data_IF_336151802574
#
_entry.id   IF_336151802574
#
_cell.length_a   1.000
_cell.length_b   1.000
_cell.length_c   1.000
_cell.angle_alpha   90.00
_cell.angle_beta   90.00
_cell.angle_gamma   90.00
#
_symmetry.space_group_name_H-M   'P 1'
#
loop_
_entity.id
_entity.type
_entity.pdbx_description
1 polymer ?
#
# COMPACT_ATOMS: atom_id res chain seq x y z
N UNK A 1 10.17 -40.79 21.63
CA UNK A 1 10.02 -39.58 20.50
C UNK A 1 9.87 -38.54 21.96
N UNK A 2 11.08 -37.89 21.88
CA UNK A 2 11.40 -37.35 22.92
C UNK A 2 10.96 -35.73 22.63
N UNK A 3 9.67 -35.28 23.81
CA UNK A 3 8.95 -34.01 22.90
C UNK A 3 9.85 -32.80 23.33
N UNK A 4 10.35 -31.82 22.65
CA UNK A 4 11.08 -30.19 22.90
C UNK A 4 12.26 -30.28 22.00
N UNK A 5 12.10 -30.50 20.95
CA UNK A 5 13.63 -30.23 20.56
C UNK A 5 13.15 -29.33 19.43
N UNK A 6 12.59 -28.00 19.36
CA UNK A 6 12.61 -26.57 18.72
C UNK A 6 12.84 -27.00 17.11
N UNK A 7 12.13 -26.62 16.38
CA UNK A 7 12.60 -27.07 14.92
C UNK A 7 13.68 -25.68 14.93
N UNK A 8 14.90 -25.76 13.94
CA UNK A 8 15.64 -24.30 13.54
C UNK A 8 14.41 -23.19 12.85
N UNK A 9 14.72 -21.95 12.98
CA UNK A 9 13.70 -21.27 12.33
C UNK A 9 13.84 -21.68 10.80
N UNK A 10 14.82 -21.97 10.08
CA UNK A 10 14.89 -21.77 8.56
C UNK A 10 13.90 -22.74 8.34
N UNK A 11 13.90 -23.95 9.21
CA UNK A 11 12.99 -24.91 8.95
C UNK A 11 11.50 -24.75 8.99
N UNK A 12 11.29 -23.78 9.83
CA UNK A 12 9.91 -23.38 10.04
C UNK A 12 9.39 -22.34 9.04
N UNK A 13 10.00 -21.24 8.29
CA UNK A 13 10.24 -20.51 7.27
C UNK A 13 10.21 -21.03 6.09
N UNK A 14 10.61 -21.77 5.73
CA UNK A 14 10.95 -22.94 4.39
C UNK A 14 9.45 -23.89 4.41
N UNK A 15 8.26 -23.96 5.25
CA UNK A 15 7.59 -24.66 6.23
C UNK A 15 6.47 -23.86 5.82
N UNK A 16 6.69 -23.03 6.11
CA UNK A 16 5.57 -21.80 5.72
C UNK A 16 5.75 -20.81 4.85
N UNK A 17 6.42 -20.75 3.80
CA UNK A 17 6.69 -20.46 2.28
C UNK A 17 6.05 -21.31 1.48
N UNK A 18 5.94 -22.94 2.17
CA UNK A 18 5.47 -24.01 1.10
C UNK A 18 4.41 -23.67 1.15
N UNK A 19 3.45 -23.18 2.10
CA UNK A 19 2.37 -23.43 2.45
C UNK A 19 1.76 -22.81 1.30
N UNK A 20 0.53 -22.73 0.45
CA UNK A 20 -0.68 -22.57 -0.32
C UNK A 20 -1.99 -22.60 0.28
N UNK A 21 -2.04 -20.79 1.15
CA UNK A 21 -3.17 -20.53 1.73
C UNK A 21 -3.98 -20.55 0.51
N UNK A 22 -5.06 -20.89 0.29
CA UNK A 22 -6.43 -20.36 -0.57
C UNK A 22 -6.61 -18.92 -0.48
N UNK A 23 -6.39 -18.60 -1.69
CA UNK A 23 -6.54 -17.08 -2.24
C UNK A 23 -8.39 -16.89 -2.11
N UNK A 24 -8.92 -16.09 -0.91
CA UNK A 24 -9.90 -15.58 -1.33
C UNK A 24 -10.14 -14.06 -2.18
N UNK A 25 -11.58 -14.11 -3.22
CA UNK A 25 -11.31 -12.73 -3.60
C UNK A 25 -12.31 -12.29 -2.46
N UNK A 26 -11.81 -11.24 -1.87
CA UNK A 26 -12.23 -10.31 -0.98
C UNK A 26 -13.28 -10.15 -1.98
N UNK A 27 -12.85 -8.70 -3.13
CA UNK A 27 -13.64 -8.34 -3.70
C UNK A 27 -14.90 -9.16 -4.80
N UNK A 28 -14.69 -9.98 -5.24
CA UNK A 28 -15.71 -10.60 -5.70
C UNK A 28 -16.82 -11.49 -4.76
N UNK A 29 -15.95 -11.75 -3.70
CA UNK A 29 -16.85 -12.67 -2.82
C UNK A 29 -18.02 -11.48 -1.36
N UNK A 30 -16.72 -10.50 -1.38
CA UNK A 30 -17.71 -9.68 -0.51
C UNK A 30 -17.56 -8.25 -0.75
N UNK A 31 -16.98 -7.51 -1.62
CA UNK A 31 -17.19 -6.19 -2.12
C UNK A 31 -18.42 -5.65 -3.22
N UNK A 32 -18.98 -4.53 -2.46
CA UNK A 32 -20.18 -4.47 -3.23
C UNK A 32 -20.77 -2.93 -2.39
N UNK A 33 -21.03 -3.37 -1.26
CA UNK A 33 -21.10 -2.44 -0.33
C UNK A 33 -20.61 -1.72 1.62
N UNK A 34 -19.54 -3.15 1.60
CA UNK A 34 -19.30 -2.43 3.03
C UNK A 34 -18.03 -1.33 2.71
N UNK A 35 -17.49 -0.31 3.78
CA UNK A 35 -16.36 0.36 3.64
C UNK A 35 -15.38 -0.46 4.03
N UNK A 36 -13.95 -0.22 3.12
CA UNK A 36 -12.75 -0.91 3.78
C UNK A 36 -11.94 0.57 3.84
N UNK A 37 -10.87 0.64 3.76
CA UNK A 37 -9.50 0.95 3.99
C UNK A 37 -8.73 0.55 3.22
N UNK A 38 -7.80 1.35 2.46
CA UNK A 38 -6.58 0.93 1.58
C UNK A 38 -5.60 1.68 2.35
N UNK A 39 -4.40 1.26 2.75
CA UNK A 39 -3.15 1.66 3.35
C UNK A 39 -2.46 2.15 1.87
N UNK A 40 -1.99 4.01 2.41
CA UNK A 40 -1.45 4.67 1.08
C UNK A 40 -0.29 4.21 0.62
N UNK A 41 0.55 4.03 1.35
CA UNK A 41 2.01 3.46 1.56
C UNK A 41 2.08 2.14 0.55
N UNK A 42 1.18 1.06 1.45
CA UNK A 42 1.76 0.10 0.04
C UNK A 42 0.80 0.15 -1.16
N UNK A 43 -0.34 0.67 -1.12
CA UNK A 43 -1.05 1.22 -2.50
C UNK A 43 0.31 1.60 -3.84
N UNK A 44 0.75 2.68 -3.05
CA UNK A 44 1.56 3.78 -3.72
C UNK A 44 2.76 2.49 -4.30
N UNK A 45 3.56 1.73 -3.39
CA UNK A 45 4.49 1.15 -3.14
C UNK A 45 4.31 -0.21 -4.47
N UNK A 46 2.72 -0.58 -4.29
CA UNK A 46 2.78 -1.65 -5.57
C UNK A 46 2.45 -1.14 -6.82
N UNK A 47 1.64 -0.15 -6.85
CA UNK A 47 1.16 0.34 -7.98
C UNK A 47 2.06 0.67 -8.78
N UNK A 48 3.49 1.25 -8.44
CA UNK A 48 5.02 1.75 -8.85
C UNK A 48 5.64 0.76 -9.00
N UNK A 49 5.71 -0.72 -8.16
CA UNK A 49 6.48 -1.79 -8.62
C UNK A 49 5.49 -2.51 -10.07
N UNK A 50 4.60 -3.05 -10.12
CA UNK A 50 3.74 -2.98 -11.05
C UNK A 50 3.85 -2.46 -12.34
N UNK A 51 3.66 -1.13 -12.29
CA UNK A 51 3.77 -0.42 -13.75
C UNK A 51 5.20 0.07 -14.16
N UNK A 52 5.88 -0.22 -13.12
CA UNK A 52 7.40 -0.18 -13.88
C UNK A 52 7.54 1.07 -14.21
N UNK A 53 7.55 2.21 -12.67
CA UNK A 53 7.41 3.34 -12.88
C UNK A 53 9.04 3.81 -12.81
N UNK A 54 9.69 4.24 -13.66
CA UNK A 54 11.05 4.96 -13.36
C UNK A 54 11.40 5.80 -13.13
N UNK A 55 12.01 6.04 -11.28
CA UNK A 55 12.33 7.00 -10.29
C UNK A 55 13.92 7.27 -10.43
N UNK A 56 14.62 6.42 -11.16
CA UNK A 56 16.04 6.69 -11.28
C UNK A 56 16.71 7.20 -12.15
N UNK A 57 15.89 6.89 -13.28
CA UNK A 57 16.67 8.00 -14.66
C UNK A 57 16.08 9.00 -14.81
N UNK A 58 14.67 8.61 -14.88
CA UNK A 58 13.37 9.66 -15.39
C UNK A 58 12.58 10.46 -14.87
N UNK A 59 12.38 10.04 -13.55
CA UNK A 59 11.25 10.55 -12.31
C UNK A 59 10.10 10.17 -13.18
N UNK A 60 9.03 9.31 -13.41
CA UNK A 60 8.58 9.43 -13.69
C UNK A 60 7.02 9.77 -13.35
N UNK A 61 6.69 10.78 -12.76
CA UNK A 61 6.06 11.41 -11.71
C UNK A 61 4.65 11.26 -12.17
N UNK A 62 4.26 11.60 -13.61
CA UNK A 62 3.00 11.80 -14.16
C UNK A 62 2.47 9.73 -14.01
N UNK A 63 3.59 8.71 -14.67
CA UNK A 63 3.15 7.63 -14.93
C UNK A 63 3.04 6.90 -13.50
N UNK A 64 3.81 7.71 -12.40
CA UNK A 64 3.27 6.45 -10.83
C UNK A 64 2.06 7.40 -10.89
N UNK A 65 1.50 8.75 -10.63
CA UNK A 65 0.16 8.98 -10.41
C UNK A 65 -1.03 7.83 -11.14
N UNK A 66 -0.78 8.51 -12.54
CA UNK A 66 -1.60 7.65 -13.43
C UNK A 66 -1.57 5.88 -13.32
N UNK A 67 -1.03 5.33 -12.79
CA UNK A 67 -0.55 3.75 -12.03
C UNK A 67 -1.86 3.77 -10.80
N UNK A 68 -1.73 4.68 -9.68
CA UNK A 68 -2.74 4.96 -8.30
C UNK A 68 -4.06 4.95 -8.81
N UNK A 69 -4.25 5.79 -10.01
CA UNK A 69 -5.60 6.51 -10.07
C UNK A 69 -6.13 4.92 -11.43
N UNK A 70 -5.47 4.51 -11.93
CA UNK A 70 -5.58 3.32 -12.90
C UNK A 70 -6.68 2.06 -11.80
N UNK A 71 -5.49 1.87 -10.87
CA UNK A 71 -6.10 1.08 -9.97
C UNK A 71 -7.15 0.90 -9.10
N UNK A 72 -7.23 2.45 -8.00
CA UNK A 72 -8.32 3.03 -7.65
C UNK A 72 -9.68 3.19 -8.82
N UNK A 73 -9.29 3.22 -10.29
CA UNK A 73 -10.76 3.46 -10.55
C UNK A 73 -10.78 2.14 -11.14
N UNK A 74 -10.20 0.88 -11.31
CA UNK A 74 -10.62 -0.15 -11.38
C UNK A 74 -11.63 -0.89 -9.98
N UNK A 75 -11.08 -0.39 -8.93
CA UNK A 75 -11.86 -0.38 -8.14
C UNK A 75 -13.36 -0.05 -7.96
N UNK A 76 -13.40 1.19 -8.25
CA UNK A 76 -14.97 2.25 -7.87
C UNK A 76 -15.45 1.23 -9.37
N UNK A 77 -15.31 1.10 -10.22
CA UNK A 77 -15.73 0.21 -11.40
C UNK A 77 -16.63 -1.13 -11.05
N UNK A 78 -15.80 -1.91 -9.66
CA UNK A 78 -16.56 -2.91 -9.14
C UNK A 78 -17.20 -2.41 -8.09
N UNK A 79 -17.91 -0.81 -8.27
CA UNK A 79 -18.87 -0.73 -6.95
C UNK A 79 -18.15 -0.66 -5.09
N UNK A 80 -16.74 -1.25 -5.39
CA UNK A 80 -16.26 -0.97 -4.03
C UNK A 80 -16.65 0.85 -3.33
N UNK A 81 -16.43 0.34 -2.22
CA UNK A 81 -16.54 1.43 -1.36
C UNK A 81 -15.62 1.49 -0.42
N UNK A 82 -14.12 2.36 -0.56
CA UNK A 82 -12.95 2.70 0.15
C UNK A 82 -12.82 3.78 -0.15
N UNK A 83 -11.67 3.61 1.32
CA UNK A 83 -10.88 5.07 1.82
C UNK A 83 -9.54 4.99 1.50
N UNK A 84 -8.70 5.86 1.12
CA UNK A 84 -7.17 5.89 1.09
C UNK A 84 -6.64 6.22 2.52
N UNK A 85 -5.47 5.79 3.63
CA UNK A 85 -5.30 5.88 4.93
C UNK A 85 -3.98 6.22 4.53
N UNK A 86 -3.20 7.15 4.51
CA UNK A 86 -1.79 6.76 4.72
C UNK A 86 -1.36 7.63 6.35
N UNK A 87 0.33 7.31 6.61
CA UNK A 87 0.65 7.03 7.55
C UNK A 87 1.72 7.91 7.28
N UNK A 88 2.02 8.96 8.90
CA UNK A 88 3.18 9.46 8.73
C UNK A 88 4.51 8.93 9.15
N UNK A 89 4.12 7.97 10.05
CA UNK A 89 5.37 7.05 10.74
C UNK A 89 5.90 6.06 9.81
N UNK A 90 4.93 5.74 9.24
CA UNK A 90 4.99 4.48 7.64
C UNK A 90 5.66 5.08 6.83
N UNK A 91 5.92 6.77 6.31
CA UNK A 91 6.35 7.20 5.45
C UNK A 91 7.78 6.51 4.49
N UNK A 92 8.66 5.71 4.90
CA UNK A 92 10.03 5.20 4.40
C UNK A 92 9.69 4.21 3.88
N UNK A 93 8.52 3.28 4.11
CA UNK A 93 8.17 1.86 3.74
C UNK A 93 7.42 2.28 1.77
N UNK A 94 7.68 3.77 1.31
CA UNK A 94 7.11 3.89 0.28
C UNK A 94 8.35 3.55 -1.01
N UNK A 95 9.69 4.09 0.22
CA UNK A 95 10.72 3.65 -0.43
C UNK A 95 11.37 2.52 -0.52
N UNK A 96 11.71 1.50 -1.74
CA UNK A 96 12.19 0.05 -2.08
C UNK A 96 13.80 -0.09 -1.06
N UNK A 97 13.87 -1.00 -0.53
CA UNK A 97 14.85 -1.61 0.27
C UNK A 97 15.97 -1.38 -1.01
N UNK A 98 16.87 -0.45 -0.32
CA UNK A 98 18.25 -0.18 -1.33
C UNK A 98 18.36 1.24 -1.41
N UNK A 99 17.38 1.67 -1.78
CA UNK A 99 17.36 3.54 -2.03
C UNK A 99 17.11 4.29 -0.37
N UNK A 100 17.41 3.76 0.65
CA UNK A 100 17.11 4.49 2.00
C UNK A 100 18.83 4.94 1.83
N UNK A 101 18.74 6.46 2.45
CA UNK A 101 20.40 7.08 2.54
C UNK A 101 20.92 7.51 0.79
N UNK A 102 20.16 7.82 -0.24
CA UNK A 102 20.76 8.23 -1.39
C UNK A 102 19.30 9.23 -1.84
N UNK A 103 19.93 10.39 -2.62
CA UNK A 103 18.85 11.06 -3.11
C UNK A 103 17.80 10.36 -3.92
N UNK A 104 17.68 9.29 -4.09
CA UNK A 104 16.34 8.45 -4.12
C UNK A 104 15.11 8.04 -3.61
N UNK A 105 15.55 7.87 -1.81
CA UNK A 105 14.23 8.17 -1.42
C UNK A 105 13.32 9.50 -1.19
N UNK A 106 14.33 10.98 -1.34
CA UNK A 106 13.37 11.94 -2.15
C UNK A 106 12.49 11.89 -2.58
N UNK A 107 12.39 11.41 -3.83
CA UNK A 107 11.82 11.12 -5.30
C UNK A 107 10.71 10.42 -4.43
N UNK A 108 10.87 9.70 -3.65
CA UNK A 108 9.53 8.70 -3.19
C UNK A 108 8.57 9.61 -2.18
N UNK A 109 9.35 9.71 -1.23
CA UNK A 109 8.81 10.66 -0.49
C UNK A 109 7.39 12.24 -1.34
N UNK A 110 8.53 12.96 -2.02
CA UNK A 110 7.93 13.67 -2.81
C UNK A 110 6.82 13.22 -3.57
N UNK A 111 6.93 11.89 -4.36
CA UNK A 111 5.69 11.63 -4.68
C UNK A 111 4.71 11.18 -4.45
N UNK A 112 4.86 10.79 -2.81
CA UNK A 112 3.87 10.82 -1.89
C UNK A 112 2.87 11.61 -1.62
N UNK A 113 3.67 12.75 -1.50
CA UNK A 113 3.45 13.85 -0.74
C UNK A 113 1.89 14.58 -2.24
N UNK A 114 2.78 14.36 -3.20
CA UNK A 114 1.86 14.79 -4.30
C UNK A 114 0.93 14.23 -4.57
N UNK A 115 1.00 12.33 -4.76
CA UNK A 115 -0.19 11.77 -4.53
C UNK A 115 -1.32 12.32 -3.45
N UNK A 116 -0.99 12.43 -2.42
CA UNK A 116 -2.16 12.95 -1.14
C UNK A 116 -2.56 13.99 -1.97
N UNK A 117 -2.07 15.10 -2.34
CA UNK A 117 -2.76 16.30 -2.67
C UNK A 117 -3.18 16.12 -3.87
N UNK A 118 -3.43 15.22 -4.50
CA UNK A 118 -3.83 15.06 -6.05
C UNK A 118 -5.13 14.26 -5.79
N UNK A 119 -5.04 13.12 -5.01
CA UNK A 119 -6.29 12.32 -4.91
C UNK A 119 -6.73 13.69 -3.60
N UNK A 120 -6.79 13.88 -2.89
CA UNK A 120 -7.18 14.90 -1.82
C UNK A 120 -8.07 16.00 -2.52
N UNK A 121 -7.71 16.36 -3.78
CA UNK A 121 -8.20 17.30 -5.02
C UNK A 121 -9.01 17.01 -6.15
N UNK A 122 -9.24 15.37 -6.43
CA UNK A 122 -9.66 14.18 -7.38
C UNK A 122 -11.05 14.85 -7.17
N UNK A 123 -11.81 14.86 -8.45
CA UNK A 123 -13.41 15.02 -8.16
C UNK A 123 -13.58 13.22 -8.20
N UNK A 124 -12.56 12.49 -7.33
CA UNK A 124 -13.25 10.65 -7.36
C UNK A 124 -13.91 10.79 -6.24
N UNK A 125 -14.78 10.04 -5.87
CA UNK A 125 -15.26 10.07 -4.42
C UNK A 125 -14.65 9.11 -3.71
N UNK A 126 -13.22 9.35 -2.94
CA UNK A 126 -12.92 8.64 -2.29
C UNK A 126 -11.87 9.59 -1.30
N UNK A 127 -12.46 9.44 0.03
CA UNK A 127 -11.85 9.83 1.49
C UNK A 127 -9.82 9.78 1.24
N UNK A 128 -9.32 10.56 1.50
CA UNK A 128 -7.95 10.42 1.79
C UNK A 128 -7.88 11.26 2.88
N UNK A 129 -6.92 10.31 3.80
CA UNK A 129 -6.65 10.75 5.14
C UNK A 129 -4.95 10.59 5.03
N UNK A 130 -4.37 11.36 5.84
CA UNK A 130 -3.19 11.14 6.58
C UNK A 130 -2.84 11.12 7.96
N UNK A 131 -2.76 10.50 8.60
CA UNK A 131 -2.64 10.30 9.97
C UNK A 131 -1.33 10.18 11.06
N UNK A 132 -1.08 9.95 12.20
CA UNK A 132 -0.16 10.14 12.11
C UNK A 132 0.77 8.97 12.54
N UNK A 133 0.19 8.06 13.19
CA UNK A 133 0.41 6.42 13.13
C UNK A 133 -0.94 5.34 13.26
N UNK A 134 -0.90 4.22 13.08
CA UNK A 134 -2.03 3.29 13.43
C UNK A 134 -2.25 3.40 14.69
N UNK A 135 -1.27 3.57 15.88
CA UNK A 135 -1.57 3.46 17.30
C UNK A 135 -2.15 5.03 17.26
N UNK A 136 -2.65 5.83 16.92
CA UNK A 136 -2.99 7.43 16.96
C UNK A 136 -4.76 7.29 17.44
N UNK A 137 -4.52 8.21 18.12
CA UNK A 137 -6.46 8.20 18.61
C UNK A 137 -7.37 8.83 17.27
N UNK A 138 -6.68 9.57 16.21
CA UNK A 138 -7.37 9.75 15.34
C UNK A 138 -7.35 8.37 14.32
N UNK A 139 -6.40 7.37 14.34
CA UNK A 139 -7.01 6.45 13.74
C UNK A 139 -8.12 5.16 13.75
N UNK A 140 -8.20 5.86 15.58
CA UNK A 140 -8.78 4.84 16.43
C UNK A 140 -10.36 5.38 16.22
N UNK A 141 -10.60 6.87 16.27
CA UNK A 141 -11.82 7.65 15.55
C UNK A 141 -11.83 7.34 14.69
N UNK A 142 -11.00 7.11 13.39
CA UNK A 142 -11.67 6.61 11.82
C UNK A 142 -11.84 5.00 12.04
N UNK A 143 -11.47 4.09 12.46
CA UNK A 143 -12.58 2.60 12.64
C UNK A 143 -13.38 2.35 13.38
#
# INVERSE_FOLDING_TARGET
MEPGKKLPEEVLLDWYADQHPPTVDIIGDFAGRELFAIQGEALMRYCLAKAKVDFDGGFQLLHAIHAVEKFLSSLKKRDCSFDVVFFQDLEDICVPDGATGSNYASKYLLARRILIQHLSRSDIDIKVLELGSFESGECSDYL
#
